data_IF_306201112991
#
_entry.id   IF_306201112991
#
_cell.length_a   1.000
_cell.length_b   1.000
_cell.length_c   1.000
_cell.angle_alpha   90.00
_cell.angle_beta   90.00
_cell.angle_gamma   90.00
#
_symmetry.space_group_name_H-M   'P 1'
#
loop_
_entity.id
_entity.type
_entity.pdbx_description
1 polymer ?
#
# COMPACT_ATOMS: atom_id res chain seq x y z
N UNK A 1 -7.70 -7.11 11.36
CA UNK A 1 -6.95 -6.74 10.89
C UNK A 1 -5.97 -7.95 10.27
N UNK A 2 -6.13 -8.00 8.97
CA UNK A 2 -5.42 -9.11 7.86
C UNK A 2 -4.10 -8.78 7.68
N UNK A 3 -3.86 -7.23 7.00
CA UNK A 3 -2.67 -6.73 7.41
C UNK A 3 -1.26 -7.03 8.35
N UNK A 4 -2.21 -6.31 9.32
CA UNK A 4 -1.35 -6.64 10.27
C UNK A 4 -0.93 -7.92 10.99
N UNK A 5 -1.39 -8.97 10.74
CA UNK A 5 -1.70 -10.47 11.36
C UNK A 5 -0.45 -11.15 10.20
N UNK A 6 -0.21 -10.31 8.81
CA UNK A 6 0.90 -10.83 7.80
C UNK A 6 2.07 -10.50 8.13
N UNK A 7 2.65 -9.63 8.70
CA UNK A 7 3.56 -9.00 9.31
C UNK A 7 4.35 -8.35 8.38
N UNK A 8 3.47 -7.18 7.70
CA UNK A 8 4.38 -6.72 6.88
C UNK A 8 4.92 -5.68 7.44
N UNK A 9 6.06 -5.64 6.89
CA UNK A 9 7.41 -4.13 7.00
C UNK A 9 7.97 -3.96 6.19
N UNK A 10 7.53 -4.09 5.00
CA UNK A 10 8.44 -4.21 3.93
C UNK A 10 7.28 -3.20 2.76
N UNK A 11 7.50 -1.91 2.27
CA UNK A 11 6.39 -0.66 1.44
C UNK A 11 6.17 -1.64 0.63
N UNK A 12 7.44 -2.36 -0.43
CA UNK A 12 6.70 -3.24 -1.69
C UNK A 12 5.60 -4.18 -1.53
N UNK A 13 5.84 -4.86 0.02
CA UNK A 13 4.94 -5.72 0.24
C UNK A 13 3.88 -5.79 0.79
N UNK A 14 3.25 -4.19 1.28
CA UNK A 14 2.55 -3.15 1.57
C UNK A 14 1.34 -3.30 0.75
N UNK A 15 2.39 -2.87 -0.51
CA UNK A 15 1.70 -2.21 -1.68
C UNK A 15 1.05 -3.43 -2.87
N UNK A 16 1.97 -4.33 -2.64
CA UNK A 16 2.23 -5.87 -3.10
C UNK A 16 0.23 -6.31 -2.45
N UNK A 17 0.23 -6.25 -1.23
CA UNK A 17 -1.07 -7.17 -0.53
C UNK A 17 -1.94 -5.81 -0.69
N UNK A 18 -2.05 -4.93 -0.77
CA UNK A 18 -3.38 -3.82 -1.07
C UNK A 18 -3.81 -3.94 -2.77
N UNK A 19 -2.97 -4.19 -3.65
CA UNK A 19 -3.28 -4.89 -4.38
C UNK A 19 -4.17 -5.60 -4.95
N UNK A 20 -4.10 -6.74 -4.17
CA UNK A 20 -4.34 -8.28 -3.90
C UNK A 20 -5.74 -7.83 -3.72
N UNK A 21 -5.81 -7.18 -2.30
CA UNK A 21 -6.90 -6.95 -1.82
C UNK A 21 -7.96 -5.57 -2.96
N UNK A 22 -7.34 -5.30 -3.30
CA UNK A 22 -8.42 -4.08 -4.56
C UNK A 22 -9.08 -4.57 -5.60
N UNK A 23 -7.83 -5.77 -6.16
CA UNK A 23 -8.93 -6.85 -7.43
C UNK A 23 -7.48 -6.65 -8.36
N UNK A 24 -6.35 -7.37 -7.52
CA UNK A 24 -5.18 -7.78 -7.76
C UNK A 24 -4.61 -7.76 -9.00
N UNK A 25 -4.62 -6.56 -9.53
CA UNK A 25 -4.50 -5.62 -11.20
C UNK A 25 -2.63 -5.23 -10.71
N UNK A 26 -1.91 -4.85 -11.76
CA UNK A 26 -0.16 -4.64 -11.56
C UNK A 26 -0.77 -3.24 -12.08
N UNK A 27 -0.16 -2.28 -11.63
CA UNK A 27 0.51 -0.97 -11.24
C UNK A 27 2.04 -1.13 -12.32
N UNK A 28 2.01 -0.01 -13.53
CA UNK A 28 3.92 -0.04 -13.37
C UNK A 28 4.68 0.33 -12.51
N UNK A 29 6.05 0.26 -13.16
CA UNK A 29 6.59 0.20 -11.92
C UNK A 29 7.41 1.79 -11.56
N UNK A 30 6.75 2.86 -12.56
CA UNK A 30 7.06 4.09 -12.10
C UNK A 30 5.98 4.67 -10.94
N UNK A 31 4.48 4.11 -10.92
CA UNK A 31 3.11 4.11 -9.97
C UNK A 31 4.00 3.45 -8.90
N UNK A 32 4.19 2.89 -8.86
CA UNK A 32 4.83 1.60 -7.61
C UNK A 32 5.54 2.30 -7.02
N UNK A 33 6.99 2.60 -7.40
CA UNK A 33 7.76 3.19 -6.91
C UNK A 33 7.40 4.84 -6.35
N UNK A 34 6.78 5.23 -6.67
CA UNK A 34 6.22 6.58 -5.85
C UNK A 34 5.22 6.15 -5.12
N UNK A 35 4.42 5.00 -5.13
CA UNK A 35 3.83 4.34 -3.86
C UNK A 35 4.85 4.01 -2.81
N UNK A 36 5.74 3.40 -2.48
CA UNK A 36 6.59 3.21 -2.01
C UNK A 36 7.10 4.18 -1.56
N UNK A 37 7.28 5.57 -2.13
CA UNK A 37 8.55 6.28 -1.48
C UNK A 37 6.95 7.34 -0.72
N UNK A 38 6.45 7.19 -0.70
CA UNK A 38 5.05 7.58 -0.23
C UNK A 38 4.62 7.06 1.59
N UNK A 39 4.64 6.01 1.40
CA UNK A 39 4.94 4.62 2.50
C UNK A 39 6.30 5.39 3.43
N UNK A 40 7.50 5.07 2.97
CA UNK A 40 8.73 5.47 3.40
C UNK A 40 8.55 6.95 3.80
N UNK A 41 8.33 8.15 3.37
CA UNK A 41 7.35 8.91 4.04
C UNK A 41 6.35 9.39 4.65
N UNK A 42 5.90 8.53 5.13
CA UNK A 42 4.68 8.66 6.43
C UNK A 42 4.48 7.75 7.82
N UNK A 43 6.06 7.24 7.29
CA UNK A 43 6.54 6.34 9.03
C UNK A 43 7.33 5.47 8.46
N UNK A 44 7.06 4.77 10.19
CA UNK A 44 8.13 3.28 10.51
C UNK A 44 6.59 2.39 9.70
N UNK A 45 6.73 1.50 9.07
CA UNK A 45 5.77 0.11 8.94
C UNK A 45 6.10 -0.91 9.38
N UNK A 46 5.46 -0.54 11.19
CA UNK A 46 5.46 -1.23 12.17
C UNK A 46 3.56 -2.01 12.30
N UNK A 47 3.61 -3.08 11.96
CA UNK A 47 2.35 -3.80 12.28
C UNK A 47 1.74 -4.27 14.13
N UNK A 48 0.94 -3.61 14.35
CA UNK A 48 0.24 -3.42 16.30
C UNK A 48 0.69 -1.78 15.93
N UNK A 49 1.67 -0.93 15.64
CA UNK A 49 1.37 0.09 16.06
C UNK A 49 0.34 1.04 15.50
N UNK A 50 0.16 2.50 16.21
CA UNK A 50 -1.40 3.38 15.88
C UNK A 50 -1.09 3.65 14.47
N UNK A 51 0.03 3.91 13.85
CA UNK A 51 0.03 4.24 12.69
C UNK A 51 0.13 4.02 11.81
N UNK A 52 -0.12 2.14 11.66
CA UNK A 52 0.08 1.22 10.44
C UNK A 52 -1.17 1.48 10.07
N UNK A 53 -1.89 1.38 10.74
CA UNK A 53 -3.57 1.16 9.70
C UNK A 53 -3.82 2.69 9.30
N UNK A 54 -3.42 3.78 9.43
CA UNK A 54 -2.62 4.52 8.85
C UNK A 54 -2.31 4.82 7.45
N UNK A 55 -1.43 4.28 7.62
CA UNK A 55 -0.34 4.17 6.12
C UNK A 55 -0.85 3.03 5.29
N UNK A 56 -1.44 1.77 5.83
CA UNK A 56 -2.28 0.84 5.17
C UNK A 56 -3.64 1.93 4.20
N UNK A 57 -4.60 2.89 5.13
CA UNK A 57 -5.49 3.64 4.52
C UNK A 57 -5.28 4.53 3.44
N UNK A 58 -3.88 5.44 3.56
CA UNK A 58 -3.47 6.50 3.03
C UNK A 58 -3.25 5.24 1.42
N UNK A 59 -2.53 4.25 1.77
CA UNK A 59 -1.25 3.55 0.68
C UNK A 59 -3.02 2.92 -0.68
N UNK A 60 -4.16 2.51 -0.03
CA UNK A 60 -4.99 2.22 -0.53
C UNK A 60 -5.89 3.96 -1.05
N UNK A 61 -6.06 4.47 -0.36
CA UNK A 61 -6.56 5.63 -1.30
C UNK A 61 -5.45 5.81 -2.36
N UNK A 62 -4.01 6.04 -2.13
CA UNK A 62 -3.65 6.33 -3.10
C UNK A 62 -3.44 5.71 -4.33
N UNK A 63 -3.45 4.35 -4.26
CA UNK A 63 -3.74 3.33 -5.32
C UNK A 63 -4.57 3.56 -6.47
N UNK A 64 -6.17 3.62 -5.01
CA UNK A 64 -7.50 3.82 -5.68
C UNK A 64 -7.60 5.65 -6.78
N UNK A 65 -6.54 6.07 -6.53
CA UNK A 65 -6.38 7.30 -7.31
C UNK A 65 -5.70 7.31 -8.34
N UNK A 66 -5.07 6.00 -8.58
CA UNK A 66 -4.44 5.83 -9.83
C UNK A 66 -5.43 5.21 -10.92
N UNK A 67 -4.94 6.02 -12.02
CA UNK A 67 -5.60 5.85 -13.71
C UNK A 67 -5.56 4.51 -13.75
N UNK A 68 -5.17 3.46 -13.60
CA UNK A 68 -4.98 2.14 -13.57
C UNK A 68 -5.84 1.40 -13.21
N UNK A 69 -6.05 2.21 -11.60
CA UNK A 69 -7.29 1.17 -10.89
C UNK A 69 -9.14 1.94 -11.75
N UNK A 70 -8.66 3.16 -11.94
CA UNK A 70 -10.24 4.06 -12.09
C UNK A 70 -10.55 3.73 -14.06
N UNK A 71 -9.75 3.14 -14.27
CA UNK A 71 -9.77 2.51 -15.87
C UNK A 71 -9.79 0.86 -16.34
N UNK A 72 -9.60 0.57 -14.96
CA UNK A 72 -9.31 -0.95 -14.77
C UNK A 72 -10.84 -1.94 -15.42
#
# INVERSE_FOLDING_TARGET
DRLGSEGITEPSALVDRCLDMVGAYSLPEETRSYLMDHIDKSGELKPGSESFGGIVAQTLQLIVATQEYQFA
#
